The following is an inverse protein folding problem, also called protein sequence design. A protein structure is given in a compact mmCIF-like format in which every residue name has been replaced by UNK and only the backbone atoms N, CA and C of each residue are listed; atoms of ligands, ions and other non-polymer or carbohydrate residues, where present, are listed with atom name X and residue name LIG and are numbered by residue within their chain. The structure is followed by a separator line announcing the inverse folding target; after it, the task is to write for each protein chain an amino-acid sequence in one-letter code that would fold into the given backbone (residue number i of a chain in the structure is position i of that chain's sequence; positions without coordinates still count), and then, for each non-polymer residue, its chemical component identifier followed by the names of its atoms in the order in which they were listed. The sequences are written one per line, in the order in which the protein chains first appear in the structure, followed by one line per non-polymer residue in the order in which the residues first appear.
data_IF_722525952862
#
_entry.id   IF_722525952862
#
_cell.length_a   1.000
_cell.length_b   1.000
_cell.length_c   1.000
_cell.angle_alpha   90.00
_cell.angle_beta   90.00
_cell.angle_gamma   90.00
#
_symmetry.space_group_name_H-M   'P 1'
#
loop_
_entity.id
_entity.type
_entity.pdbx_description
1 polymer ?
#
# COMPACT_ATOMS: atom_id res chain seq x y z
N UNK A 1 22.75 7.86 21.82
CA UNK A 1 22.19 6.73 21.48
C UNK A 1 21.34 5.58 21.63
N UNK A 2 22.26 5.19 22.78
CA UNK A 2 21.43 4.31 23.29
C UNK A 2 19.65 4.50 23.76
N UNK A 3 19.51 5.50 24.45
CA UNK A 3 18.34 5.85 24.64
C UNK A 3 16.90 6.04 23.50
N UNK A 4 17.19 6.42 22.92
CA UNK A 4 16.56 6.81 21.39
C UNK A 4 16.68 5.19 20.58
N UNK A 5 17.34 4.28 20.49
CA UNK A 5 17.20 2.93 19.88
C UNK A 5 16.20 2.32 21.12
N UNK A 6 16.44 2.52 22.13
CA UNK A 6 15.40 1.63 23.48
C UNK A 6 14.05 2.44 22.66
N UNK A 7 13.59 3.45 23.18
CA UNK A 7 12.13 3.90 22.77
C UNK A 7 12.00 3.74 21.47
N UNK A 8 12.59 4.03 20.01
CA UNK A 8 11.92 3.49 18.82
C UNK A 8 11.87 2.09 19.19
N UNK A 9 12.39 0.77 19.40
CA UNK A 9 11.97 -0.16 19.77
C UNK A 9 10.99 -0.71 20.50
N UNK A 10 10.58 -0.12 21.88
CA UNK A 10 9.41 -0.22 22.48
C UNK A 10 8.29 0.76 21.84
N UNK A 11 8.26 1.61 21.40
CA UNK A 11 7.32 1.91 20.25
C UNK A 11 6.83 1.24 18.74
N UNK A 12 7.93 0.42 18.30
CA UNK A 12 7.32 -0.42 17.38
C UNK A 12 6.79 -1.69 17.78
N UNK A 13 7.29 -1.85 19.28
CA UNK A 13 6.55 -3.35 19.66
C UNK A 13 5.25 -2.77 20.30
N UNK A 14 4.78 -1.58 20.83
CA UNK A 14 3.79 -1.47 21.22
C UNK A 14 2.70 -0.81 19.46
N UNK A 15 3.29 -0.67 18.94
CA UNK A 15 2.80 -0.76 17.37
C UNK A 15 2.46 -2.06 16.86
N UNK A 16 3.40 -3.10 17.23
CA UNK A 16 3.21 -4.26 16.66
C UNK A 16 1.90 -5.17 17.21
N UNK A 17 1.54 -4.69 18.70
CA UNK A 17 0.74 -5.15 19.66
C UNK A 17 -0.63 -5.17 18.66
N UNK A 18 -0.97 -4.09 18.89
CA UNK A 18 -2.12 -3.09 17.81
C UNK A 18 -2.62 -3.58 16.80
N UNK A 19 -1.40 -4.51 15.90
CA UNK A 19 -1.06 -5.24 14.38
C UNK A 19 -1.37 -3.46 13.73
N UNK A 20 -0.64 -2.21 13.93
CA UNK A 20 -0.44 -1.48 13.36
C UNK A 20 1.14 -1.48 12.51
N UNK A 21 1.24 -2.45 11.46
CA UNK A 21 2.74 -1.78 11.18
C UNK A 21 3.09 -0.82 10.40
N UNK A 22 4.31 -0.57 11.24
CA UNK A 22 5.34 0.58 9.68
C UNK A 22 5.48 1.95 11.27
N UNK A 23 6.58 2.76 10.82
CA UNK A 23 7.16 3.83 11.36
C UNK A 23 6.00 4.94 11.18
N UNK A 24 4.45 4.80 11.02
CA UNK A 24 3.82 5.82 10.93
C UNK A 24 3.43 6.71 12.12
N UNK A 25 3.03 8.00 11.68
CA UNK A 25 2.72 8.86 13.06
C UNK A 25 1.17 8.64 12.68
N UNK A 26 0.86 7.76 13.75
CA UNK A 26 -0.84 7.76 14.27
C UNK A 26 -1.34 8.54 14.41
N UNK A 27 -2.42 8.92 13.56
CA UNK A 27 -3.13 10.39 13.96
C UNK A 27 -4.60 9.74 14.03
N UNK A 28 -5.33 10.53 14.94
CA UNK A 28 -6.52 10.59 15.10
C UNK A 28 -7.64 10.97 14.05
N UNK A 29 -8.38 9.77 13.28
CA UNK A 29 -8.97 9.96 12.26
C UNK A 29 -10.49 10.25 12.36
N UNK A 30 -11.00 11.37 11.53
CA UNK A 30 -12.31 12.00 11.58
C UNK A 30 -12.81 10.79 10.24
N UNK A 31 -14.25 11.09 11.54
CA UNK A 31 -15.36 10.74 10.26
C UNK A 31 -15.82 10.97 8.96
N UNK A 32 -15.74 12.17 8.80
CA UNK A 32 -15.62 12.68 7.67
C UNK A 32 -14.21 12.29 6.88
N UNK A 33 -13.42 11.96 7.30
CA UNK A 33 -11.85 11.03 6.15
C UNK A 33 -12.53 9.61 5.86
N UNK A 34 -13.19 9.01 6.71
CA UNK A 34 -13.90 7.48 6.64
C UNK A 34 -14.65 7.56 5.74
N UNK A 35 -15.60 8.41 5.85
CA UNK A 35 -16.81 8.85 4.97
C UNK A 35 -16.66 8.73 3.36
N UNK A 36 -15.42 9.87 2.83
CA UNK A 36 -14.98 10.68 2.27
C UNK A 36 -14.33 9.08 1.24
N UNK A 37 -13.38 7.89 1.97
CA UNK A 37 -12.65 6.93 1.76
C UNK A 37 -13.68 5.75 1.19
N UNK A 38 -14.87 5.61 2.06
CA UNK A 38 -15.35 4.97 1.40
C UNK A 38 -16.67 4.93 0.53
N UNK A 39 -16.92 6.35 0.12
CA UNK A 39 -17.14 6.77 -1.18
C UNK A 39 -16.67 6.25 -2.39
N UNK A 40 -15.26 7.13 -2.22
CA UNK A 40 -14.41 6.74 -3.05
C UNK A 40 -13.85 5.56 -3.32
N UNK A 41 -14.19 3.95 -2.77
CA UNK A 41 -14.09 3.12 -2.87
C UNK A 41 -15.69 2.41 -3.58
N UNK A 42 -16.57 3.02 -2.61
CA UNK A 42 -17.80 2.50 -3.57
C UNK A 42 -18.15 2.82 -4.98
N UNK A 43 -17.71 4.41 -5.59
CA UNK A 43 -17.96 4.62 -7.16
C UNK A 43 -16.53 4.25 -7.75
N UNK A 44 -15.73 3.51 -7.18
CA UNK A 44 -14.53 3.43 -8.11
C UNK A 44 -14.35 2.00 -8.25
N UNK A 45 -15.97 1.16 -7.43
CA UNK A 45 -15.90 -0.43 -7.46
C UNK A 45 -16.13 -0.94 -8.55
N UNK A 46 -16.96 -0.67 -9.27
CA UNK A 46 -16.92 -1.18 -10.93
C UNK A 46 -16.05 -1.32 -11.97
N UNK A 47 -15.13 0.01 -12.00
CA UNK A 47 -13.77 -0.46 -12.39
C UNK A 47 -13.03 -1.33 -11.92
N UNK A 48 -12.65 -1.52 -10.27
CA UNK A 48 -12.54 -2.36 -9.69
C UNK A 48 -12.06 -3.52 -10.20
N UNK A 49 -13.63 -3.87 -9.72
CA UNK A 49 -14.38 -5.47 -10.79
C UNK A 49 -14.34 -5.42 -11.91
N UNK A 50 -14.72 -4.64 -12.99
CA UNK A 50 -13.57 -4.61 -14.25
C UNK A 50 -12.75 -5.46 -14.26
N UNK A 51 -11.65 -4.90 -13.81
CA UNK A 51 -10.54 -4.94 -13.49
C UNK A 51 -9.77 -6.42 -12.97
N UNK A 52 -10.49 -6.74 -12.05
CA UNK A 52 -10.04 -7.86 -11.46
C UNK A 52 -10.67 -9.34 -12.21
N UNK A 53 -11.51 -9.15 -12.94
CA UNK A 53 -12.69 -10.36 -13.91
C UNK A 53 -11.82 -10.33 -15.28
N UNK A 54 -11.19 -9.19 -15.84
CA UNK A 54 -10.50 -9.26 -16.76
C UNK A 54 -8.78 -9.45 -16.63
N UNK A 55 -8.49 -9.26 -15.36
CA UNK A 55 -6.93 -9.65 -15.05
C UNK A 55 -6.97 -11.16 -13.86
N UNK A 56 -7.88 -11.80 -13.90
CA UNK A 56 -7.43 -12.22 -12.65
C UNK A 56 -6.65 -13.82 -13.57
N UNK A 57 -7.09 -14.29 -14.80
CA UNK A 57 -6.00 -15.05 -15.36
C UNK A 57 -4.81 -15.04 -15.25
N UNK A 58 -4.19 -13.60 -15.94
CA UNK A 58 -2.86 -13.17 -15.61
C UNK A 58 -2.25 -12.81 -14.37
N UNK A 59 -3.01 -12.31 -13.63
CA UNK A 59 -2.68 -12.50 -11.89
C UNK A 59 -2.60 -13.96 -11.39
N UNK A 60 -3.54 -14.67 -11.79
CA UNK A 60 -3.22 -15.93 -10.90
C UNK A 60 -2.53 -16.82 -11.53
N UNK A 61 -2.08 -16.84 -12.18
CA UNK A 61 -0.54 -17.31 -13.19
C UNK A 61 0.61 -16.79 -12.75
N UNK A 62 0.82 -15.66 -12.56
CA UNK A 62 1.82 -14.80 -11.41
C UNK A 62 1.77 -15.09 -9.93
N UNK A 63 0.40 -15.14 -9.48
CA UNK A 63 0.11 -15.76 -8.40
C UNK A 63 0.91 -17.44 -8.05
N UNK A 64 0.88 -18.43 -8.92
CA UNK A 64 1.24 -19.89 -8.74
C UNK A 64 2.35 -19.81 -9.08
N UNK A 65 3.48 -18.81 -10.21
CA UNK A 65 4.33 -18.81 -10.68
C UNK A 65 5.19 -18.52 -9.03
N UNK A 66 4.96 -17.59 -8.23
CA UNK A 66 5.76 -17.08 -7.44
C UNK A 66 5.52 -18.25 -6.21
N UNK A 67 4.43 -19.49 -5.88
CA UNK A 67 4.97 -19.98 -5.10
C UNK A 67 5.17 -21.25 -5.75
N UNK A 68 5.99 -20.77 -7.11
CA UNK A 68 7.10 -22.52 -6.88
C UNK A 68 8.53 -22.13 -6.98
N UNK A 69 8.63 -20.39 -6.81
CA UNK A 69 10.13 -19.88 -6.33
C UNK A 69 10.07 -20.15 -4.81
N UNK A 70 11.14 -20.90 -3.97
CA UNK A 70 11.05 -21.10 -2.94
C UNK A 70 12.44 -19.66 -2.14
N UNK A 71 13.49 -19.64 -3.22
CA UNK A 71 14.48 -18.51 -2.96
C UNK A 71 13.48 -17.16 -3.16
N UNK A 72 13.93 -16.48 -2.14
CA UNK A 72 13.46 -14.96 -1.48
C UNK A 72 14.02 -14.46 -2.57
N UNK A 73 15.11 -14.38 -2.61
CA UNK A 73 16.10 -13.35 -3.49
C UNK A 73 15.52 -12.92 -5.18
N UNK A 74 15.48 -14.40 -5.85
CA UNK A 74 15.18 -14.73 -7.10
C UNK A 74 13.24 -14.67 -7.42
N UNK A 75 12.65 -14.17 -6.29
CA UNK A 75 11.06 -14.61 -6.23
C UNK A 75 10.27 -13.28 -6.91
N UNK A 76 11.21 -11.97 -7.08
CA UNK A 76 10.94 -11.05 -7.32
C UNK A 76 11.04 -11.04 -9.19
N UNK A 77 12.55 -11.10 -9.53
CA UNK A 77 13.02 -11.23 -10.56
C UNK A 77 12.01 -12.37 -11.89
N UNK A 78 11.97 -13.25 -10.90
CA UNK A 78 11.05 -14.36 -11.55
C UNK A 78 9.36 -14.24 -11.62
N UNK A 79 8.85 -13.35 -10.79
CA UNK A 79 7.23 -13.15 -11.02
C UNK A 79 7.50 -11.99 -11.95
N UNK A 80 8.38 -10.77 -11.64
CA UNK A 80 8.06 -10.34 -13.31
C UNK A 80 8.72 -10.47 -14.51
N UNK A 81 9.35 -11.48 -14.44
CA UNK A 81 9.72 -12.50 -16.37
C UNK A 81 7.99 -12.86 -16.63
N UNK A 82 7.95 -13.43 -15.62
CA UNK A 82 6.64 -14.08 -15.83
C UNK A 82 5.09 -13.27 -15.85
N UNK A 83 5.24 -12.38 -15.40
CA UNK A 83 4.08 -11.36 -15.34
C UNK A 83 4.52 -10.88 -16.38
N UNK A 84 5.58 -10.24 -17.46
CA UNK A 84 6.10 -9.37 -18.40
C UNK A 84 5.73 -10.42 -19.58
N UNK A 85 5.71 -11.65 -19.39
CA UNK A 85 5.19 -12.72 -21.06
C UNK A 85 3.72 -13.07 -20.30
N UNK A 86 3.01 -13.19 -19.23
CA UNK A 86 1.96 -13.22 -19.06
C UNK A 86 0.81 -12.63 -19.31
N UNK A 87 1.03 -11.37 -18.81
CA UNK A 87 0.27 -10.57 -18.83
C UNK A 87 -0.20 -10.32 -20.94
N UNK A 88 0.56 -9.95 -21.97
CA UNK A 88 0.54 -9.36 -22.77
C UNK A 88 -0.27 -10.73 -24.11
N UNK A 89 0.48 -12.04 -23.39
CA UNK A 89 -0.19 -13.10 -23.97
C UNK A 89 -1.57 -13.30 -24.06
N UNK A 90 -1.99 -13.40 -22.57
CA UNK A 90 -3.46 -13.61 -22.21
C UNK A 90 -4.07 -12.42 -22.00
N UNK A 91 -3.71 -11.32 -22.69
CA UNK A 91 -4.99 -9.94 -22.79
C UNK A 91 -4.98 -10.02 -24.36
N UNK A 92 -3.96 -10.86 -25.16
CA UNK A 92 -3.79 -10.23 -26.51
C UNK A 92 -5.26 -11.67 -26.62
N UNK A 93 -4.76 -12.71 -26.30
CA UNK A 93 -5.96 -13.89 -26.81
C UNK A 93 -7.00 -13.65 -26.06
N UNK A 94 -7.41 -13.48 -25.22
CA UNK A 94 -8.58 -12.33 -24.42
C UNK A 94 -9.15 -11.33 -25.54
N UNK A 95 -8.26 -10.47 -26.09
CA UNK A 95 -8.78 -9.29 -26.92
C UNK A 95 -9.14 -10.00 -28.15
N UNK A 96 -8.67 -10.58 -28.66
CA UNK A 96 -8.99 -11.59 -29.97
C UNK A 96 -10.05 -12.41 -29.91
N UNK A 97 -10.49 -13.24 -28.71
CA UNK A 97 -11.75 -13.37 -28.46
C UNK A 97 -12.95 -12.86 -28.02
N UNK A 98 -12.70 -11.40 -27.82
CA UNK A 98 -13.57 -10.59 -27.78
C UNK A 98 -14.18 -9.91 -29.03
N UNK A 99 -12.89 -9.66 -30.01
CA UNK A 99 -13.29 -9.38 -30.81
C UNK A 99 -14.25 -10.10 -32.22
N UNK A 100 -14.04 -11.81 -31.81
CA UNK A 100 -15.47 -12.28 -32.47
C UNK A 100 -16.84 -11.73 -32.40
N UNK A 101 -16.68 -11.28 -30.85
CA UNK A 101 -18.33 -11.31 -30.78
C UNK A 101 -18.74 -9.41 -30.69
N UNK A 102 -17.45 -8.68 -31.34
CA UNK A 102 -17.43 -7.36 -31.54
C UNK A 102 -17.56 -6.83 -32.79
N UNK A 103 -17.96 -6.47 -33.58
CA UNK A 103 -18.09 -5.72 -34.76
C UNK A 103 -17.51 -4.66 -35.07
N UNK A 104 -17.19 -3.70 -34.20
CA UNK A 104 -16.24 -2.35 -34.67
C UNK A 104 -15.17 -2.54 -34.15
N UNK A 105 -13.81 -3.03 -35.19
CA UNK A 105 -12.43 -2.03 -34.64
C UNK A 105 -12.07 -1.22 -33.46
N UNK A 106 -12.76 0.12 -33.46
CA UNK A 106 -12.49 0.73 -32.42
C UNK A 106 -12.78 0.63 -30.97
N UNK A 107 -14.07 -0.46 -30.80
CA UNK A 107 -14.62 -0.96 -29.33
C UNK A 107 -13.46 -1.94 -29.29
N UNK A 108 -12.75 -2.86 -30.14
CA UNK A 108 -11.81 -3.99 -29.33
C UNK A 108 -10.82 -2.93 -28.88
N UNK A 109 -10.01 -2.03 -29.92
CA UNK A 109 -8.63 -1.50 -29.50
C UNK A 109 -9.34 -0.64 -28.21
N UNK A 110 -10.66 0.15 -27.68
CA UNK A 110 -10.21 0.40 -26.97
C UNK A 110 -10.53 -0.55 -25.81
N UNK A 111 -11.49 -1.90 -25.98
CA UNK A 111 -11.30 -2.78 -24.97
C UNK A 111 -9.53 -2.78 -24.81
N UNK A 112 -8.71 -3.59 -25.67
CA UNK A 112 -7.21 -4.11 -25.59
C UNK A 112 -6.63 -3.05 -24.38
N UNK A 113 -6.81 -1.07 -24.71
CA UNK A 113 -6.03 -0.19 -24.37
C UNK A 113 -6.99 -0.74 -22.80
N UNK A 114 -8.05 -0.62 -22.90
CA UNK A 114 -8.89 -0.83 -21.30
C UNK A 114 -8.59 -1.79 -20.20
N UNK A 115 -8.14 -3.27 -20.95
CA UNK A 115 -7.31 -4.38 -20.24
C UNK A 115 -6.59 -3.83 -19.07
N UNK A 116 -5.18 -3.31 -19.69
CA UNK A 116 -3.94 -2.98 -18.75
C UNK A 116 -4.09 -1.93 -17.93
N UNK A 117 -5.04 -1.03 -18.55
CA UNK A 117 -4.88 0.57 -17.46
C UNK A 117 -5.84 0.01 -16.78
N UNK A 118 -7.12 -1.20 -16.43
CA UNK A 118 -8.03 -1.52 -15.15
C UNK A 118 -7.13 -2.46 -14.29
N UNK A 119 -6.02 -3.54 -14.96
CA UNK A 119 -4.77 -3.92 -14.12
C UNK A 119 -4.07 -3.42 -13.09
N UNK A 120 -3.51 -2.31 -14.00
CA UNK A 120 -2.93 -0.98 -13.13
C UNK A 120 -3.50 0.02 -11.57
N UNK A 121 -4.97 0.02 -13.04
CA UNK A 121 -6.12 0.46 -11.71
C UNK A 121 -5.86 0.01 -10.12
N UNK A 122 -5.91 -1.59 -10.00
CA UNK A 122 -5.95 -2.71 -9.12
C UNK A 122 -5.26 -2.26 -8.03
N UNK A 123 -4.12 -1.72 -8.32
CA UNK A 123 -3.02 -1.33 -7.25
C UNK A 123 -3.68 -0.12 -6.78
N UNK A 124 -4.07 1.30 -7.32
CA UNK A 124 -4.54 2.07 -6.86
C UNK A 124 -5.83 1.64 -5.72
N UNK A 125 -6.51 0.72 -6.11
CA UNK A 125 -7.60 0.60 -5.42
C UNK A 125 -7.26 -0.05 -4.31
N UNK A 126 -6.52 -1.10 -4.21
CA UNK A 126 -6.18 -1.89 -3.35
C UNK A 126 -5.72 -1.03 -1.81
N UNK A 127 -4.94 -0.21 -2.69
CA UNK A 127 -3.99 0.80 -1.75
C UNK A 127 -5.21 2.06 -1.18
N UNK A 128 -6.65 2.14 -1.81
CA UNK A 128 -7.44 2.86 -1.45
C UNK A 128 -8.04 2.12 -0.17
N UNK A 129 -8.38 0.52 -0.30
CA UNK A 129 -9.02 -0.21 0.26
C UNK A 129 -8.15 0.00 1.59
N UNK A 130 -6.96 -0.05 1.43
CA UNK A 130 -5.58 -0.40 3.04
C UNK A 130 -5.97 0.92 3.74
N UNK A 131 -5.87 2.22 3.06
CA UNK A 131 -6.13 3.40 3.79
C UNK A 131 -7.37 3.20 4.50
N UNK A 132 -8.44 2.81 4.14
CA UNK A 132 -9.51 3.15 4.78
C UNK A 132 -9.62 2.19 5.82
N UNK A 133 -9.32 0.81 5.79
CA UNK A 133 -9.22 -0.31 6.58
C UNK A 133 -8.52 0.41 7.83
N UNK A 134 -7.18 0.80 7.39
CA UNK A 134 -6.25 1.33 8.98
C UNK A 134 -7.22 2.48 9.12
N UNK A 135 -7.75 3.19 8.04
CA UNK A 135 -8.56 4.86 8.98
C UNK A 135 -9.62 4.45 9.84
N UNK A 136 -10.82 3.16 9.83
CA UNK A 136 -11.17 2.13 10.48
C UNK A 136 -10.95 1.87 11.35
N UNK A 137 -9.68 1.32 11.66
CA UNK A 137 -8.88 0.44 12.45
C UNK A 137 -8.58 1.53 13.72
N UNK A 138 -7.85 2.45 13.43
CA UNK A 138 -7.08 3.33 14.13
C UNK A 138 -8.30 4.31 14.93
N UNK A 139 -9.67 4.92 14.41
CA UNK A 139 -10.56 5.33 14.60
C UNK A 139 -11.59 4.65 15.83
N UNK A 140 -11.30 3.01 15.77
CA UNK A 140 -12.02 2.16 16.77
C UNK A 140 -10.95 2.05 17.63
N UNK A 141 -9.40 2.34 17.24
CA UNK A 141 -8.64 2.09 18.70
C UNK A 141 -8.76 3.40 19.32
N UNK A 142 -8.81 4.44 18.89
CA UNK A 142 -9.11 5.59 19.72
C UNK A 142 -10.29 5.92 19.96
N UNK A 143 -11.20 4.88 19.96
CA UNK A 143 -12.81 5.15 20.76
C UNK A 143 -12.78 4.44 21.90
N UNK A 144 -12.23 3.04 21.52
CA UNK A 144 -12.00 1.79 22.66
C UNK A 144 -10.55 2.03 23.70
N UNK A 145 -9.67 2.27 23.50
CA UNK A 145 -8.62 2.57 23.92
C UNK A 145 -7.89 3.98 24.08
N UNK A 146 -8.37 5.15 24.27
CA UNK A 146 -8.44 6.89 23.92
C UNK A 146 -6.88 6.41 25.23
N UNK A 147 -6.37 6.24 26.02
CA UNK A 147 -5.17 6.90 27.30
C UNK A 147 -4.02 5.88 25.94
N UNK A 148 -4.44 4.67 25.92
CA UNK A 148 -3.12 4.62 25.46
C UNK A 148 -2.34 4.82 24.08
N UNK A 149 -3.60 5.33 22.98
CA UNK A 149 -3.52 5.66 21.44
C UNK A 149 -2.40 7.12 22.07
N UNK A 150 -2.97 8.03 23.20
CA UNK A 150 -2.92 9.80 23.49
C UNK A 150 -1.09 9.02 23.62
N UNK A 151 -0.96 8.01 24.73
CA UNK A 151 0.54 7.81 25.27
C UNK A 151 1.16 7.39 23.95
N UNK A 152 0.51 6.48 22.97
CA UNK A 152 1.95 6.23 21.91
C UNK A 152 1.74 7.46 20.96
N UNK A 153 0.74 8.34 21.06
CA UNK A 153 1.21 9.73 20.16
C UNK A 153 2.52 10.51 20.89
N UNK A 154 1.95 10.52 22.56
CA UNK A 154 3.08 11.05 23.15
C UNK A 154 4.44 10.72 22.95
N UNK A 155 4.96 9.16 22.87
CA UNK A 155 5.87 8.16 22.67
C UNK A 155 6.25 8.73 21.26
N UNK A 156 5.95 9.05 20.36
CA UNK A 156 6.20 9.70 19.01
C UNK A 156 6.60 10.74 18.96
N UNK A 157 6.41 11.86 19.77
CA UNK A 157 6.58 13.11 19.82
C UNK A 157 7.81 13.57 20.47
N UNK A 158 8.15 12.47 21.41
CA UNK A 158 9.24 12.68 22.37
C UNK A 158 10.13 11.93 21.63
N UNK A 159 10.28 10.59 20.80
CA UNK A 159 11.15 10.15 19.84
C UNK A 159 11.51 11.38 18.97
N UNK A 160 10.86 12.00 18.37
CA UNK A 160 11.09 13.17 16.99
C UNK A 160 11.84 14.27 18.15
N UNK A 161 11.61 15.09 19.25
CA UNK A 161 12.12 15.54 20.14
C UNK A 161 13.89 15.03 20.38
N UNK A 162 13.51 14.32 20.48
CA UNK A 162 15.05 13.25 20.88
C UNK A 162 15.77 13.52 19.38
N UNK A 163 15.53 13.21 18.44
CA UNK A 163 16.11 12.82 16.94
C UNK A 163 15.94 14.38 16.65
N UNK A 164 15.61 15.88 17.06
CA UNK A 164 15.68 17.35 16.49
C UNK A 164 16.44 18.21 17.19
N UNK A 165 16.83 17.61 18.75
CA UNK A 165 17.68 17.57 19.61
C UNK A 165 18.89 17.09 19.01
N UNK A 166 19.37 15.83 18.52
CA UNK A 166 21.02 15.23 18.60
C UNK A 166 20.87 16.21 17.21
N UNK A 167 20.22 16.46 15.83
CA UNK A 167 20.55 16.80 15.16
C UNK A 167 21.02 18.14 15.28
N UNK A 168 20.42 19.12 16.27
CA UNK A 168 20.88 20.27 16.59
C UNK A 168 22.08 20.53 17.47
N UNK A 169 22.43 19.24 18.16
CA UNK A 169 23.93 19.45 19.25
C UNK A 169 25.11 19.09 17.64
N UNK A 170 24.64 18.12 16.70
CA UNK A 170 25.90 17.84 15.60
C UNK A 170 26.04 19.13 15.41
N UNK A 171 25.00 19.97 14.67
CA UNK A 171 25.17 21.43 13.75
C UNK A 171 25.60 21.84 14.96
N UNK A 172 25.95 22.33 16.33
CA UNK A 172 26.40 23.06 16.70
C UNK A 172 28.08 22.43 16.86
N UNK A 173 28.38 21.20 17.07
CA UNK A 173 29.91 20.88 17.12
C UNK A 173 30.47 21.18 16.06
N UNK A 174 29.85 20.86 14.92
CA UNK A 174 30.32 20.93 13.27
C UNK A 174 30.65 22.68 13.55
N UNK A 175 30.07 23.12 13.80
CA UNK A 175 30.34 24.88 13.52
C UNK A 175 31.22 25.60 14.51
N UNK A 176 31.63 24.59 15.96
CA UNK A 176 32.69 24.83 16.67
C UNK A 176 34.36 24.30 16.08
N UNK A 177 33.97 23.42 15.54
CA UNK A 177 35.52 22.95 14.70
C UNK A 177 35.61 23.20 13.73
N UNK A 178 34.74 24.28 13.03
CA UNK A 178 35.38 25.14 11.43
C UNK A 178 35.27 26.54 12.00
N UNK A 179 35.61 26.82 13.21
CA UNK A 179 35.95 28.35 13.39
C UNK A 179 37.59 28.07 14.46
#
# INVERSE_FOLDING_TARGET
IDLLDQKVHQYLKNLKEIKLNGVYRIEKTSLGKILSLFCLLVLFFPVYLYGVVNNFIPFSLSIWAKKKIKDPQFKSSFLYVVSLVAFPLLQTLQTVLVAFFVDHWYWVAAYFVSVPLSGAFLIYYNNLANKFQRALKIFKLFRKRKTYMDQLQNDYQEILNIVDSLLHIDQADFEKQTR
#
